data_IF_240408217634
#
_entry.id   IF_240408217634
#
_cell.length_a   1.000
_cell.length_b   1.000
_cell.length_c   1.000
_cell.angle_alpha   90.00
_cell.angle_beta   90.00
_cell.angle_gamma   90.00
#
_symmetry.space_group_name_H-M   'P 1'
#
loop_
_entity.id
_entity.type
_entity.pdbx_description
1 polymer ?
#
# COMPACT_ATOMS: atom_id res chain seq x y z
N UNK A 1 5.86 2.31 24.80
CA UNK A 1 7.17 1.82 24.37
C UNK A 1 7.92 0.55 25.52
N UNK A 2 7.92 1.30 26.89
CA UNK A 2 8.24 0.26 27.89
C UNK A 2 7.15 -0.74 28.13
N UNK A 3 5.82 -0.99 27.94
CA UNK A 3 5.25 -1.75 27.92
C UNK A 3 5.28 -3.08 27.12
N UNK A 4 6.70 -3.02 25.79
CA UNK A 4 6.72 -4.18 25.44
C UNK A 4 8.12 -4.66 26.19
N UNK A 5 8.64 -4.33 26.85
CA UNK A 5 10.07 -4.86 27.42
C UNK A 5 11.30 -5.09 26.59
N UNK A 6 11.76 -4.00 25.42
CA UNK A 6 12.10 -4.35 24.09
C UNK A 6 13.93 -4.31 25.06
N UNK A 7 13.81 -3.85 26.28
CA UNK A 7 15.68 -4.00 26.97
C UNK A 7 15.84 -4.83 27.12
N UNK A 8 14.81 -6.14 26.93
CA UNK A 8 14.75 -7.63 27.70
C UNK A 8 15.54 -8.38 26.00
N UNK A 9 14.80 -7.99 25.35
CA UNK A 9 15.51 -9.05 23.95
C UNK A 9 16.87 -8.44 23.43
N UNK A 10 17.22 -9.54 22.95
CA UNK A 10 18.84 -9.74 22.29
C UNK A 10 19.09 -8.29 21.16
N UNK A 11 19.86 -7.83 21.54
CA UNK A 11 20.44 -6.69 20.85
C UNK A 11 20.30 -6.19 18.88
N UNK A 12 21.16 -7.27 18.55
CA UNK A 12 21.15 -7.79 17.36
C UNK A 12 19.98 -7.58 16.80
N UNK A 13 18.78 -8.98 16.64
CA UNK A 13 17.63 -9.01 16.53
C UNK A 13 16.80 -7.84 16.91
N UNK A 14 16.73 -6.81 17.60
CA UNK A 14 16.11 -5.46 18.20
C UNK A 14 16.94 -4.62 16.96
N UNK A 15 17.72 -4.37 16.79
CA UNK A 15 18.43 -4.16 15.48
C UNK A 15 17.94 -4.10 14.21
N UNK A 16 17.93 -5.04 14.19
CA UNK A 16 17.47 -5.80 12.72
C UNK A 16 16.39 -5.44 12.22
N UNK A 17 15.14 -5.36 13.59
CA UNK A 17 13.71 -4.80 13.76
C UNK A 17 13.25 -3.65 13.34
N UNK A 18 14.37 -2.40 14.41
CA UNK A 18 14.04 -1.19 13.86
C UNK A 18 14.00 -0.89 12.38
N UNK A 19 15.42 -1.55 11.90
CA UNK A 19 15.83 -0.65 10.68
C UNK A 19 15.00 -2.04 9.91
N UNK A 20 14.09 -2.75 9.93
CA UNK A 20 13.17 -2.72 9.15
C UNK A 20 11.78 -2.62 9.19
N UNK A 21 11.37 -2.01 10.51
CA UNK A 21 10.72 -1.02 10.86
C UNK A 21 10.71 0.32 10.21
N UNK A 22 12.15 0.66 10.00
CA UNK A 22 11.99 1.75 8.93
C UNK A 22 11.76 1.63 7.62
N UNK A 23 12.11 0.69 7.42
CA UNK A 23 11.22 0.37 5.72
C UNK A 23 10.08 0.13 5.06
N UNK A 24 9.82 -0.53 6.82
CA UNK A 24 8.18 -1.02 7.02
C UNK A 24 7.31 0.77 6.85
N UNK A 25 8.10 1.82 7.42
CA UNK A 25 7.05 2.91 7.69
C UNK A 25 7.20 3.90 5.95
N UNK A 26 8.33 3.54 5.37
CA UNK A 26 8.34 4.62 4.28
C UNK A 26 7.64 3.38 2.73
N UNK A 27 7.12 2.24 3.34
CA UNK A 27 6.36 1.38 2.57
C UNK A 27 4.73 1.79 2.86
N UNK A 28 4.69 1.31 4.19
CA UNK A 28 3.37 1.98 4.13
C UNK A 28 2.66 3.11 4.45
N UNK A 29 3.58 4.40 4.39
CA UNK A 29 3.31 6.22 4.12
C UNK A 29 2.86 5.84 2.08
N UNK A 30 3.91 5.33 1.58
CA UNK A 30 3.69 5.16 0.01
C UNK A 30 2.52 4.41 -0.70
N UNK A 31 2.15 3.11 0.37
CA UNK A 31 0.91 2.53 0.01
C UNK A 31 -0.31 3.65 0.46
N UNK A 32 -0.51 3.97 1.41
CA UNK A 32 -1.93 5.21 1.47
C UNK A 32 -1.46 6.56 0.71
N UNK A 33 -0.65 6.97 0.55
CA UNK A 33 -0.32 7.96 -0.73
C UNK A 33 -0.58 7.79 -2.06
N UNK A 34 -0.40 6.38 -2.50
CA UNK A 34 -1.06 5.84 -3.40
C UNK A 34 -2.97 5.03 -3.96
N UNK A 35 -3.30 4.26 -2.49
CA UNK A 35 -4.78 4.99 -2.23
C UNK A 35 -5.49 6.30 -2.21
N UNK A 36 -4.81 7.17 -1.30
CA UNK A 36 -5.36 8.76 -1.73
C UNK A 36 -4.84 9.36 -3.54
N UNK A 37 -4.00 9.01 -4.02
CA UNK A 37 -4.24 9.38 -5.62
C UNK A 37 -4.93 8.32 -6.03
N UNK A 38 -5.70 7.30 -5.96
CA UNK A 38 -6.37 6.49 -7.31
C UNK A 38 -7.83 7.03 -6.56
N UNK A 39 -7.88 7.24 -5.11
CA UNK A 39 -9.48 7.86 -4.54
C UNK A 39 -9.98 8.96 -5.12
N UNK A 40 -9.05 10.18 -5.21
CA UNK A 40 -9.02 11.41 -5.59
C UNK A 40 -9.18 11.54 -7.28
N UNK A 41 -8.71 10.78 -8.14
CA UNK A 41 -8.60 10.81 -9.10
C UNK A 41 -10.21 10.11 -9.88
N UNK A 42 -10.76 9.11 -9.17
CA UNK A 42 -12.32 8.46 -9.39
C UNK A 42 -13.23 9.49 -9.00
N UNK A 43 -12.77 9.79 -7.41
CA UNK A 43 -13.87 10.97 -6.91
C UNK A 43 -14.18 12.58 -8.56
N UNK A 44 -12.82 12.96 -8.40
CA UNK A 44 -13.50 14.18 -9.32
C UNK A 44 -13.97 14.03 -10.47
N UNK A 45 -13.64 12.92 -11.03
CA UNK A 45 -13.97 11.84 -12.97
C UNK A 45 -15.42 11.15 -12.16
N UNK A 46 -15.65 10.40 -11.39
CA UNK A 46 -17.03 9.61 -11.34
C UNK A 46 -17.96 9.87 -10.09
N UNK A 47 -17.69 10.92 -9.21
CA UNK A 47 -18.32 11.47 -8.28
C UNK A 47 -18.25 10.29 -7.18
N UNK A 48 -19.21 10.34 -5.61
CA UNK A 48 -19.38 9.26 -4.85
C UNK A 48 -19.68 7.71 -5.13
N UNK A 49 -20.24 7.91 -6.20
CA UNK A 49 -20.41 6.62 -6.83
C UNK A 49 -19.22 5.63 -7.43
N UNK A 50 -18.14 6.15 -7.25
CA UNK A 50 -17.03 5.96 -7.88
C UNK A 50 -16.54 3.74 -7.59
N UNK A 51 -16.83 4.16 -6.46
CA UNK A 51 -16.68 2.47 -5.87
C UNK A 51 -17.39 1.32 -6.78
N UNK A 52 -18.56 1.99 -7.49
CA UNK A 52 -19.13 0.91 -7.77
C UNK A 52 -18.97 0.71 -9.32
N UNK A 53 -18.89 2.10 -9.35
CA UNK A 53 -18.84 2.28 -11.42
C UNK A 53 -17.22 2.21 -11.88
N UNK A 54 -16.09 2.24 -10.97
CA UNK A 54 -15.05 2.16 -11.47
C UNK A 54 -14.20 0.92 -11.24
N UNK A 55 -14.50 -0.02 -9.64
CA UNK A 55 -13.88 -0.77 -9.48
C UNK A 55 -14.42 -2.27 -9.62
N UNK A 56 -13.81 -3.34 -9.71
CA UNK A 56 -14.79 -4.48 -10.60
C UNK A 56 -15.30 -5.39 -9.05
N UNK A 57 -16.38 -5.89 -9.97
CA UNK A 57 -16.98 -6.70 -8.61
C UNK A 57 -15.90 -7.47 -7.68
N UNK A 58 -14.79 -8.48 -8.64
CA UNK A 58 -13.87 -9.09 -7.55
C UNK A 58 -12.44 -8.25 -6.62
N UNK A 59 -12.46 -7.07 -6.88
CA UNK A 59 -11.86 -6.17 -6.15
C UNK A 59 -13.23 -5.83 -4.76
N UNK A 60 -14.25 -5.62 -5.26
CA UNK A 60 -15.21 -5.48 -4.42
C UNK A 60 -15.60 -6.17 -3.26
N UNK A 61 -15.77 -7.42 -4.14
CA UNK A 61 -16.26 -8.67 -3.15
C UNK A 61 -14.65 -9.34 -2.39
N UNK A 62 -13.88 -9.08 -2.59
CA UNK A 62 -12.39 -9.40 -1.75
C UNK A 62 -12.32 -8.39 -0.72
N UNK A 63 -12.36 -6.84 -1.02
CA UNK A 63 -12.42 -5.80 0.07
C UNK A 63 -13.68 -5.98 1.41
N UNK A 64 -14.91 -5.75 0.97
CA UNK A 64 -16.20 -6.48 1.51
C UNK A 64 -16.28 -7.57 2.49
N UNK A 65 -15.50 -9.05 2.15
CA UNK A 65 -15.13 -9.91 2.82
C UNK A 65 -14.29 -9.65 3.71
N UNK A 66 -12.97 -9.30 3.77
CA UNK A 66 -12.12 -8.55 4.35
C UNK A 66 -12.61 -7.50 5.54
N UNK A 67 -13.36 -6.93 5.30
CA UNK A 67 -13.94 -5.50 6.21
C UNK A 67 -14.91 -6.10 6.91
N UNK A 68 -15.81 -7.12 6.62
CA UNK A 68 -17.06 -7.75 7.52
C UNK A 68 -16.23 -9.03 8.12
N UNK A 69 -14.89 -9.99 7.67
CA UNK A 69 -14.34 -10.65 8.61
C UNK A 69 -13.93 -9.82 9.44
N UNK A 70 -13.19 -8.35 9.80
CA UNK A 70 -12.17 -7.88 10.80
C UNK A 70 -13.83 -6.81 11.50
N UNK A 71 -14.53 -7.10 10.88
CA UNK A 71 -15.87 -6.05 11.80
C UNK A 71 -16.86 -7.44 12.79
N UNK A 72 -15.92 -8.63 12.58
CA UNK A 72 -16.83 -9.92 13.76
C UNK A 72 -15.56 -9.67 15.21
N UNK A 73 -14.24 -9.01 14.93
CA UNK A 73 -13.35 -8.86 16.02
C UNK A 73 -13.30 -7.30 17.03
N UNK A 74 -14.74 -7.51 17.72
CA UNK A 74 -14.70 -5.81 18.40
C UNK A 74 -13.82 -5.77 19.30
N UNK A 75 -12.66 -6.29 19.94
CA UNK A 75 -11.77 -5.98 20.73
C UNK A 75 -10.33 -5.13 19.28
N UNK A 76 -10.38 -5.77 18.52
CA UNK A 76 -9.36 -5.52 17.28
C UNK A 76 -9.32 -4.35 16.43
N UNK A 77 -9.02 -3.32 16.19
CA UNK A 77 -9.20 -2.36 15.28
C UNK A 77 -9.30 -3.06 13.57
N UNK A 78 -9.93 -2.43 12.77
CA UNK A 78 -9.98 -2.40 11.33
C UNK A 78 -8.90 -1.98 10.79
N UNK A 79 -8.81 -2.17 9.19
CA UNK A 79 -7.62 -1.42 8.30
C UNK A 79 -8.29 -0.01 8.68
N UNK A 80 -9.69 0.14 8.83
CA UNK A 80 -10.14 1.67 8.50
C UNK A 80 -11.84 1.54 7.90
N UNK A 81 -12.29 3.16 7.11
CA UNK A 81 -13.65 2.85 6.74
C UNK A 81 -13.93 2.12 5.44
N UNK A 82 -12.95 2.85 4.87
CA UNK A 82 -13.50 3.03 3.11
C UNK A 82 -12.71 1.67 3.11
N UNK A 83 -13.57 1.09 2.17
CA UNK A 83 -13.22 -0.43 1.20
C UNK A 83 -11.77 -0.27 0.43
N UNK A 84 -11.45 0.92 0.25
CA UNK A 84 -9.76 1.39 -0.61
C UNK A 84 -8.83 0.38 0.64
N UNK A 85 -9.35 0.78 1.38
CA UNK A 85 -8.52 0.31 2.69
C UNK A 85 -7.71 -0.95 3.09
N UNK A 86 -8.94 -1.95 2.33
CA UNK A 86 -8.71 -3.45 1.88
C UNK A 86 -8.30 -3.54 1.08
N UNK A 87 -7.69 -2.51 -0.09
CA UNK A 87 -6.94 -3.29 -1.22
C UNK A 87 -5.39 -3.33 -0.80
N UNK A 88 -5.05 -4.25 -1.82
CA UNK A 88 -3.30 -3.65 -1.92
C UNK A 88 -3.08 -3.71 -2.99
N UNK A 89 -1.55 -3.35 -3.23
CA UNK A 89 -0.70 -2.79 -4.89
C UNK A 89 -1.50 -3.81 -6.21
N UNK A 90 -1.97 -4.77 -5.81
CA UNK A 90 -2.08 -5.44 -7.19
C UNK A 90 -3.70 -4.95 -7.28
N UNK A 91 -4.31 -4.78 -6.58
CA UNK A 91 -6.15 -3.96 -6.49
C UNK A 91 -5.87 -3.06 -7.37
N UNK A 92 -4.94 -1.93 -6.65
CA UNK A 92 -4.89 -0.66 -7.03
C UNK A 92 -4.14 -0.40 -8.56
N UNK A 93 -3.19 -1.36 -8.81
CA UNK A 93 -2.63 -1.40 -10.47
C UNK A 93 -4.05 -1.99 -11.39
N UNK A 94 -4.81 -2.97 -10.53
CA UNK A 94 -6.25 -3.55 -11.28
C UNK A 94 -7.57 -2.17 -11.93
N UNK A 95 -7.37 -1.67 -10.38
CA UNK A 95 -8.32 -0.35 -10.31
C UNK A 95 -7.76 0.64 -11.72
N UNK A 96 -6.74 1.11 -11.67
CA UNK A 96 -6.24 1.82 -12.59
C UNK A 96 -6.11 1.65 -13.63
N UNK A 97 -5.89 -0.07 -14.04
CA UNK A 97 -5.75 -0.23 -14.85
C UNK A 97 -7.20 -0.26 -15.52
N UNK A 98 -8.51 -0.50 -14.56
CA UNK A 98 -10.15 -0.41 -15.47
C UNK A 98 -10.25 0.85 -16.03
N UNK A 99 -9.77 1.99 -15.51
CA UNK A 99 -10.12 3.24 -16.10
C UNK A 99 -8.71 3.98 -16.26
N UNK A 100 -7.84 3.30 -16.97
CA UNK A 100 -6.54 3.83 -17.70
C UNK A 100 -6.94 5.58 -18.08
N UNK A 101 -7.82 5.93 -18.96
CA UNK A 101 -7.91 6.86 -19.16
C UNK A 101 -7.68 7.99 -18.39
N UNK A 102 -8.14 7.99 -17.10
CA UNK A 102 -8.36 8.58 -16.17
C UNK A 102 -6.87 9.25 -15.24
N UNK A 103 -5.91 8.07 -15.78
CA UNK A 103 -4.69 8.22 -14.96
C UNK A 103 -3.71 8.29 -16.04
N UNK A 104 -3.65 8.34 -17.67
CA UNK A 104 -2.73 8.84 -18.55
C UNK A 104 -2.35 9.92 -18.36
N UNK A 105 -2.76 10.89 -17.99
CA UNK A 105 -1.84 12.08 -18.01
C UNK A 105 -1.45 12.53 -16.34
N UNK A 106 -1.07 11.52 -15.03
CA UNK A 106 -0.31 11.54 -14.25
C UNK A 106 0.49 10.35 -14.09
N UNK A 107 0.91 9.46 -15.02
CA UNK A 107 1.58 8.69 -14.99
C UNK A 107 2.57 8.35 -16.08
N UNK A 108 3.63 7.93 -15.79
CA UNK A 108 4.17 7.77 -17.69
C UNK A 108 3.37 6.71 -18.13
N UNK A 109 3.16 5.05 -17.11
CA UNK A 109 2.25 4.27 -17.86
C UNK A 109 1.83 3.32 -16.87
N UNK A 110 0.88 2.47 -17.26
CA UNK A 110 0.63 1.53 -16.44
C UNK A 110 1.29 0.53 -16.17
N UNK A 111 2.46 0.10 -17.32
CA UNK A 111 3.41 -0.55 -16.65
C UNK A 111 4.73 -0.38 -15.93
N UNK A 112 4.78 1.00 -15.87
CA UNK A 112 5.78 1.53 -14.69
C UNK A 112 5.01 2.03 -13.57
N UNK A 113 3.74 2.14 -13.51
CA UNK A 113 3.05 1.69 -11.85
C UNK A 113 3.08 0.65 -11.37
N UNK A 114 2.81 -0.39 -12.27
CA UNK A 114 3.11 -1.96 -11.72
C UNK A 114 4.18 -2.32 -11.60
N UNK A 115 5.11 -1.99 -12.04
CA UNK A 115 6.50 -2.37 -11.61
C UNK A 115 6.94 -1.77 -10.45
N UNK A 116 6.80 -0.36 -10.37
CA UNK A 116 6.90 0.11 -8.41
C UNK A 116 6.55 -0.71 -7.63
N UNK A 117 4.76 -0.88 -7.81
CA UNK A 117 4.21 -1.70 -7.13
C UNK A 117 4.31 -3.00 -6.44
N UNK A 118 4.46 -4.09 -7.53
CA UNK A 118 5.20 -5.17 -7.71
C UNK A 118 6.51 -5.49 -6.57
N UNK A 119 7.00 -4.42 -6.96
CA UNK A 119 8.70 -4.15 -6.33
C UNK A 119 8.56 -3.81 -5.04
N UNK A 120 7.79 -2.95 -4.57
CA UNK A 120 7.53 -2.29 -2.91
C UNK A 120 6.34 -3.82 -2.70
N UNK A 121 5.84 -4.44 -3.03
CA UNK A 121 4.99 -5.38 -2.60
C UNK A 121 5.73 -6.77 -2.15
N UNK A 122 6.65 -6.61 -3.31
CA UNK A 122 7.94 -8.40 -3.15
C UNK A 122 8.65 -7.54 -1.21
N UNK A 123 9.16 -6.10 -1.17
CA UNK A 123 9.88 -5.75 0.12
C UNK A 123 9.11 -5.95 1.10
N UNK A 124 7.64 -5.53 0.89
CA UNK A 124 6.87 -5.26 1.84
C UNK A 124 6.36 -6.90 2.88
N UNK A 125 6.05 -7.90 1.72
CA UNK A 125 5.46 -9.22 2.09
C UNK A 125 7.08 -9.62 3.31
N UNK A 126 8.55 -9.76 2.63
CA UNK A 126 9.78 -9.64 3.20
C UNK A 126 9.74 -9.20 4.80
N UNK A 127 9.40 -8.15 4.96
CA UNK A 127 9.26 -7.56 6.22
C UNK A 127 8.46 -7.93 6.85
N UNK A 128 7.17 -7.93 7.00
CA UNK A 128 5.87 -8.29 7.58
C UNK A 128 5.87 -9.21 7.92
N UNK A 129 7.07 -10.37 7.59
CA UNK A 129 7.31 -12.06 8.03
C UNK A 129 8.23 -11.72 8.80
N UNK A 130 9.24 -10.90 9.29
CA UNK A 130 10.18 -10.20 9.93
C UNK A 130 11.18 -10.93 9.18
N UNK A 131 11.16 -10.78 8.38
CA UNK A 131 12.70 -11.25 7.27
C UNK A 131 13.50 -9.46 7.13
N UNK A 132 14.60 -9.95 6.65
CA UNK A 132 15.38 -8.78 6.59
C UNK A 132 15.80 -8.68 5.20
N UNK A 133 15.69 -7.61 4.93
CA UNK A 133 16.07 -6.69 3.47
C UNK A 133 17.31 -6.53 3.03
N UNK A 134 18.23 -6.99 1.93
CA UNK A 134 19.37 -6.62 1.62
C UNK A 134 19.99 -4.73 1.30
N UNK A 135 20.99 -4.16 1.37
CA UNK A 135 21.02 -2.48 1.44
C UNK A 135 20.48 -2.57 -0.30
N UNK A 136 20.82 -3.10 -1.31
CA UNK A 136 20.18 -3.08 -2.68
C UNK A 136 18.76 -3.17 -2.89
N UNK A 137 17.95 -4.04 -1.89
CA UNK A 137 16.76 -4.27 -2.25
C UNK A 137 15.82 -2.45 -1.45
N UNK A 138 16.76 -2.64 -0.38
CA UNK A 138 16.13 -0.91 0.64
C UNK A 138 16.48 0.20 -0.59
N UNK A 139 17.54 0.63 -1.02
CA UNK A 139 17.88 1.51 -2.27
C UNK A 139 16.79 1.55 -2.95
N UNK A 140 16.69 0.46 -4.08
CA UNK A 140 15.54 0.14 -4.94
C UNK A 140 14.40 0.66 -4.42
N UNK A 141 13.55 0.27 -2.96
CA UNK A 141 12.37 0.60 -2.63
C UNK A 141 12.30 2.24 -2.63
N UNK A 142 13.59 2.83 -1.82
CA UNK A 142 13.89 4.31 -2.45
C UNK A 142 13.93 4.94 -3.55
N UNK A 143 14.40 4.84 -4.01
CA UNK A 143 14.32 5.22 -5.65
C UNK A 143 13.00 5.19 -6.19
N UNK A 144 12.34 3.88 -6.27
CA UNK A 144 10.57 3.93 -6.93
C UNK A 144 9.85 4.60 -5.91
N UNK A 145 9.80 5.14 -4.81
CA UNK A 145 9.08 5.93 -4.01
C UNK A 145 9.46 7.58 -4.47
N UNK A 146 10.92 7.90 -5.05
CA UNK A 146 11.02 8.74 -5.24
C UNK A 146 10.80 9.18 -6.74
N UNK A 147 10.80 8.27 -7.50
CA UNK A 147 10.29 8.21 -9.06
C UNK A 147 8.95 8.75 -9.19
N UNK A 148 8.44 7.57 -8.40
CA UNK A 148 6.50 7.94 -8.14
C UNK A 148 6.62 9.44 -7.76
N UNK A 149 6.74 10.03 -6.73
CA UNK A 149 6.69 11.26 -6.02
C UNK A 149 6.93 12.25 -7.02
N UNK A 150 7.71 12.36 -7.83
CA UNK A 150 8.06 13.14 -8.71
C UNK A 150 7.38 12.88 -9.82
N UNK A 151 6.77 11.98 -10.29
CA UNK A 151 6.20 12.03 -11.70
C UNK A 151 4.73 12.42 -11.08
N UNK A 152 4.13 11.86 -9.38
CA UNK A 152 2.43 12.25 -9.78
C UNK A 152 2.19 13.38 -8.84
N UNK A 153 3.47 13.70 -7.87
CA UNK A 153 3.20 14.85 -6.44
C UNK A 153 3.48 16.30 -6.86
N UNK A 154 3.73 16.66 -8.53
CA UNK A 154 3.81 17.38 -9.14
C UNK A 154 2.33 18.18 -9.10
#
# INVERSE_FOLDING_TARGET
MRSLSLDLLENELLNCAKQMATVYTAIACFENMVRQFVVKILIENKGENWWMESVSEKIRTKAESRKIEEGKIKWHSPRGDNFINYTEFGDLASIMSQNLELFQDHIISLDWAKQIFTTLERSRNVIMHSGELGRRDIERIGTNIRDWISQVGG
#
